data_IF_497942793510
#
_entry.id   IF_497942793510
#
_cell.length_a   1.000
_cell.length_b   1.000
_cell.length_c   1.000
_cell.angle_alpha   90.00
_cell.angle_beta   90.00
_cell.angle_gamma   90.00
#
_symmetry.space_group_name_H-M   'P 1'
#
loop_
_entity.id
_entity.type
_entity.pdbx_description
1 polymer ?
#
# COMPACT_ATOMS: atom_id res chain seq x y z
N UNK A 1 -5.46 -8.28 -4.03
CA UNK A 1 -4.57 -6.47 -3.91
C UNK A 1 -3.32 -6.92 -4.88
N UNK A 2 -2.49 -7.75 -4.37
CA UNK A 2 -0.88 -7.86 -4.97
C UNK A 2 -1.12 -8.17 -6.33
N UNK A 3 -1.79 -9.16 -6.63
CA UNK A 3 -2.28 -9.29 -7.97
C UNK A 3 -2.61 -7.82 -9.24
N UNK A 4 -3.56 -7.66 -8.71
CA UNK A 4 -4.05 -6.60 -9.12
C UNK A 4 -3.20 -5.33 -9.46
N UNK A 5 -2.34 -5.36 -8.57
CA UNK A 5 -1.50 -3.75 -8.84
C UNK A 5 -0.56 -4.32 -9.51
N UNK A 6 0.02 -5.22 -9.55
CA UNK A 6 1.24 -5.98 -10.47
C UNK A 6 0.52 -5.92 -12.15
N UNK A 7 -0.66 -6.43 -12.21
CA UNK A 7 -1.12 -6.07 -13.97
C UNK A 7 -0.99 -4.53 -13.68
N UNK A 8 -1.81 -3.44 -13.30
CA UNK A 8 -2.01 -1.86 -13.71
C UNK A 8 -0.16 -1.66 -13.38
N UNK A 9 1.16 -2.15 -13.15
CA UNK A 9 2.59 -1.94 -12.86
C UNK A 9 3.00 -2.47 -14.31
N UNK A 10 2.15 -3.47 -14.93
CA UNK A 10 2.75 -3.84 -16.38
C UNK A 10 2.12 -2.97 -17.31
N UNK A 11 1.40 -2.37 -17.89
CA UNK A 11 1.18 -1.39 -17.98
C UNK A 11 1.71 -0.12 -18.07
N UNK A 12 2.33 0.24 -16.93
CA UNK A 12 2.75 1.61 -16.67
C UNK A 12 4.04 1.46 -16.83
N UNK A 13 5.13 0.40 -16.61
CA UNK A 13 5.99 -0.32 -16.46
C UNK A 13 6.27 -1.75 -17.50
N UNK A 14 6.05 -1.40 -18.83
CA UNK A 14 5.93 -2.98 -19.94
C UNK A 14 7.65 -3.57 -20.26
N UNK A 15 8.27 -1.99 -19.93
CA UNK A 15 10.06 -3.22 -19.87
C UNK A 15 10.21 -3.96 -18.51
N UNK A 16 9.22 -4.32 -17.83
CA UNK A 16 9.28 -5.19 -16.50
C UNK A 16 9.05 -6.42 -16.69
N UNK A 17 9.85 -7.54 -16.87
CA UNK A 17 9.73 -8.98 -16.84
C UNK A 17 8.63 -9.42 -15.65
N UNK A 18 7.40 -9.71 -15.73
CA UNK A 18 6.68 -9.83 -15.34
C UNK A 18 6.71 -11.65 -14.73
N UNK A 19 7.60 -12.25 -16.13
CA UNK A 19 7.50 -13.84 -15.66
C UNK A 19 8.89 -13.90 -14.99
N UNK A 20 9.80 -13.20 -14.72
CA UNK A 20 10.45 -13.38 -13.51
C UNK A 20 9.90 -13.67 -12.18
N UNK A 21 8.78 -12.79 -11.94
CA UNK A 21 8.28 -13.45 -10.28
C UNK A 21 6.83 -13.85 -10.35
N UNK A 22 6.15 -14.39 -11.33
CA UNK A 22 4.85 -15.00 -11.52
C UNK A 22 4.73 -16.21 -11.73
N UNK A 23 4.39 -17.26 -11.18
CA UNK A 23 4.63 -18.57 -11.39
C UNK A 23 3.67 -18.73 -12.46
N UNK A 24 3.59 -20.11 -13.57
CA UNK A 24 2.81 -20.47 -13.77
C UNK A 24 1.10 -20.48 -14.00
N UNK A 25 0.98 -21.00 -12.49
CA UNK A 25 -0.44 -20.78 -11.72
C UNK A 25 -0.62 -19.02 -11.78
N UNK A 26 0.30 -18.63 -11.38
CA UNK A 26 -0.01 -17.10 -11.14
C UNK A 26 -0.70 -16.20 -12.09
N UNK A 27 0.53 -16.48 -13.56
CA UNK A 27 0.09 -16.16 -14.92
C UNK A 27 -1.22 -16.47 -15.64
N UNK A 28 -1.75 -17.68 -15.30
CA UNK A 28 -3.22 -18.47 -15.81
C UNK A 28 -4.22 -18.04 -14.85
N UNK A 29 -4.20 -17.20 -13.86
CA UNK A 29 -5.11 -17.01 -13.16
C UNK A 29 -5.33 -15.11 -13.45
N UNK A 30 -4.08 -14.45 -13.92
CA UNK A 30 -3.76 -13.12 -13.99
C UNK A 30 -5.46 -12.54 -14.66
N UNK A 31 -5.35 -12.90 -15.76
CA UNK A 31 -6.71 -12.69 -16.62
C UNK A 31 -7.74 -12.67 -16.16
N UNK A 32 -8.19 -13.81 -15.13
CA UNK A 32 -9.69 -13.87 -14.20
C UNK A 32 -9.16 -12.74 -13.22
N UNK A 33 -8.39 -12.62 -12.38
CA UNK A 33 -8.35 -11.51 -11.10
C UNK A 33 -8.17 -10.03 -11.52
N UNK A 34 -8.01 -9.79 -12.84
CA UNK A 34 -8.48 -8.58 -12.77
C UNK A 34 -9.84 -7.94 -14.21
N UNK A 35 -10.64 -9.30 -14.02
CA UNK A 35 -11.78 -9.10 -14.41
C UNK A 35 -12.89 -9.31 -13.58
N UNK A 36 -12.26 -9.56 -12.10
CA UNK A 36 -13.03 -10.04 -10.90
C UNK A 36 -13.31 -8.73 -10.06
N UNK A 37 -14.40 -8.19 -9.51
CA UNK A 37 -14.86 -7.14 -8.50
C UNK A 37 -13.67 -7.62 -7.18
N UNK A 38 -13.75 -6.95 -6.20
CA UNK A 38 -12.35 -7.21 -5.07
C UNK A 38 -13.18 -8.19 -4.42
N UNK A 39 -14.69 -8.95 -4.47
CA UNK A 39 -15.18 -10.22 -3.69
C UNK A 39 -14.76 -10.86 -4.60
N UNK A 40 -15.00 -10.84 -5.41
CA UNK A 40 -14.34 -12.35 -6.51
C UNK A 40 -13.07 -12.72 -6.34
N UNK A 41 -12.26 -11.31 -6.58
CA UNK A 41 -10.57 -11.69 -6.55
C UNK A 41 -10.13 -12.09 -4.96
N UNK A 42 -10.86 -11.62 -4.00
CA UNK A 42 -10.58 -12.35 -2.81
C UNK A 42 -10.92 -13.69 -2.26
N UNK A 43 -12.01 -14.22 -3.51
CA UNK A 43 -12.45 -15.32 -3.25
C UNK A 43 -11.28 -15.87 -3.81
N UNK A 44 -10.95 -15.84 -5.14
CA UNK A 44 -10.01 -16.99 -6.42
C UNK A 44 -8.27 -16.69 -5.37
N UNK A 45 -8.01 -15.90 -4.63
CA UNK A 45 -6.88 -15.48 -4.32
C UNK A 45 -6.85 -16.49 -2.87
N UNK A 46 -7.87 -16.41 -1.96
CA UNK A 46 -7.98 -17.75 -0.91
C UNK A 46 -7.73 -19.40 -1.74
N UNK A 47 -8.30 -19.51 -2.97
CA UNK A 47 -8.35 -20.87 -3.62
C UNK A 47 -7.15 -20.83 -4.66
N UNK A 48 -6.30 -19.31 -4.80
CA UNK A 48 -5.03 -19.88 -5.00
C UNK A 48 -4.25 -20.93 -4.27
N UNK A 49 -3.71 -20.17 -2.99
CA UNK A 49 -3.43 -20.47 -1.51
C UNK A 49 -3.78 -21.77 -1.07
N UNK A 50 -5.16 -21.87 -0.72
CA UNK A 50 -5.22 -23.52 -0.81
C UNK A 50 -5.33 -24.57 -1.47
N UNK A 51 -5.28 -24.39 -3.15
CA UNK A 51 -5.12 -25.60 -3.67
C UNK A 51 -4.08 -25.56 -4.93
N UNK A 52 -3.45 -24.84 -5.06
CA UNK A 52 -2.81 -24.29 -6.16
C UNK A 52 -1.62 -23.80 -6.18
N UNK A 53 -1.27 -23.52 -5.47
CA UNK A 53 0.47 -23.09 -4.99
C UNK A 53 0.43 -21.88 -4.83
N UNK A 54 1.95 -21.32 -5.14
CA UNK A 54 2.26 -19.74 -4.65
C UNK A 54 1.98 -18.95 -6.08
N UNK A 55 1.07 -17.75 -5.81
CA UNK A 55 1.11 -17.04 -6.93
C UNK A 55 2.67 -16.60 -7.63
N UNK A 56 2.68 -16.07 -6.51
CA UNK A 56 4.58 -15.78 -7.10
C UNK A 56 5.47 -16.79 -6.69
N UNK A 57 6.55 -17.03 -7.99
CA UNK A 57 7.67 -18.09 -7.91
C UNK A 57 9.26 -17.60 -7.11
N UNK A 58 8.92 -16.16 -6.86
CA UNK A 58 9.97 -15.65 -6.33
C UNK A 58 9.77 -14.34 -5.66
N UNK A 59 9.87 -13.45 -4.55
CA UNK A 59 9.48 -12.49 -3.92
C UNK A 59 9.57 -11.51 -5.09
N UNK A 60 8.76 -10.36 -5.23
CA UNK A 60 8.90 -9.45 -5.98
C UNK A 60 10.48 -8.29 -5.69
N UNK A 61 10.36 -8.42 -4.55
CA UNK A 61 11.41 -7.31 -3.74
C UNK A 61 13.19 -7.93 -4.07
N UNK A 62 12.88 -9.34 -4.62
CA UNK A 62 14.23 -9.59 -4.88
C UNK A 62 14.67 -9.36 -6.15
N UNK A 63 14.33 -9.41 -6.90
CA UNK A 63 14.27 -8.43 -8.33
C UNK A 63 13.97 -7.30 -8.55
N UNK A 64 15.52 -6.60 -8.79
CA UNK A 64 16.32 -5.19 -8.82
C UNK A 64 15.07 -4.30 -9.11
N UNK A 65 14.73 -4.66 -10.52
CA UNK A 65 13.52 -3.75 -11.45
C UNK A 65 12.08 -3.85 -10.63
N UNK A 66 11.57 -4.63 -9.78
CA UNK A 66 10.48 -4.60 -9.63
C UNK A 66 10.52 -4.18 -7.80
N UNK A 67 11.57 -4.60 -7.28
CA UNK A 67 11.64 -3.38 -6.25
C UNK A 67 11.66 -1.97 -6.20
N UNK A 68 12.62 -1.75 -7.43
CA UNK A 68 12.70 -0.02 -7.71
C UNK A 68 10.94 0.23 -8.51
N UNK A 69 10.49 -0.76 -9.10
CA UNK A 69 9.20 -0.23 -9.13
C UNK A 69 8.24 -0.06 -7.72
N UNK A 70 8.43 -1.34 -6.89
CA UNK A 70 7.88 -0.67 -5.41
C UNK A 70 8.16 0.65 -5.07
N UNK A 71 9.24 0.91 -4.44
CA UNK A 71 9.64 2.00 -4.31
C UNK A 71 9.44 3.33 -5.10
N UNK A 72 9.29 3.30 -6.31
CA UNK A 72 8.76 4.20 -7.24
C UNK A 72 6.93 4.35 -6.78
N UNK A 73 6.01 3.25 -6.47
CA UNK A 73 4.73 3.33 -5.90
C UNK A 73 4.63 3.40 -4.33
N UNK A 74 5.65 3.46 -3.90
CA UNK A 74 5.55 3.52 -2.48
C UNK A 74 5.32 5.56 -2.31
N UNK A 75 4.06 5.51 -1.66
CA UNK A 75 3.58 7.31 -0.64
C UNK A 75 4.76 7.55 -0.23
N UNK A 76 4.54 8.85 -0.85
CA UNK A 76 5.94 10.02 0.04
C UNK A 76 5.40 10.68 1.03
N UNK A 77 6.35 10.60 2.08
CA UNK A 77 5.81 11.95 3.00
C UNK A 77 4.89 13.19 2.49
N UNK A 78 4.13 13.34 2.96
CA UNK A 78 3.17 14.70 3.06
C UNK A 78 3.79 15.80 3.26
N UNK A 79 3.79 16.91 2.91
CA UNK A 79 4.50 17.64 3.59
C UNK A 79 3.62 18.38 4.50
N UNK A 80 4.04 19.04 5.52
CA UNK A 80 3.24 19.64 7.51
C UNK A 80 2.48 20.21 7.05
N UNK A 81 1.85 21.16 5.44
CA UNK A 81 0.76 22.16 5.16
C UNK A 81 -0.20 21.16 4.78
N UNK A 82 -0.47 19.65 4.72
CA UNK A 82 -1.00 18.83 4.00
C UNK A 82 -1.21 17.90 5.38
N UNK A 83 -2.69 18.34 6.04
CA UNK A 83 -2.82 17.34 7.47
C UNK A 83 -3.35 16.15 6.66
N UNK A 84 -3.04 14.60 7.54
CA UNK A 84 -3.76 13.53 6.94
C UNK A 84 -4.00 12.79 8.48
N UNK A 85 -5.41 12.06 7.92
CA UNK A 85 -5.98 11.45 9.33
C UNK A 85 -5.55 9.76 8.98
N UNK A 86 -5.05 8.90 9.33
CA UNK A 86 -4.92 7.20 9.22
C UNK A 86 -5.46 6.87 9.86
N UNK A 87 -6.46 5.83 9.82
CA UNK A 87 -6.86 4.67 10.95
C UNK A 87 -6.57 2.93 10.65
N UNK A 88 -6.23 2.44 11.48
CA UNK A 88 -5.64 0.98 11.05
C UNK A 88 -5.99 0.17 12.32
N UNK A 89 -6.36 -0.90 11.97
CA UNK A 89 -6.56 -2.18 13.04
C UNK A 89 -5.86 -3.09 13.45
N UNK A 90 -5.37 -3.30 14.11
CA UNK A 90 -3.94 -4.48 14.80
C UNK A 90 -4.39 -5.43 14.21
N UNK A 91 -5.45 -5.63 14.26
CA UNK A 91 -5.92 -7.00 13.43
C UNK A 91 -5.90 -7.44 11.84
N UNK A 92 -5.52 -6.14 11.01
CA UNK A 92 -5.89 -6.07 9.92
C UNK A 92 -5.41 -7.05 9.40
N UNK A 93 -5.90 -8.77 8.43
CA UNK A 93 -5.15 -9.59 7.43
C UNK A 93 -4.85 -8.81 6.35
N UNK A 94 -5.48 -7.92 5.36
CA UNK A 94 -5.48 -7.33 4.38
C UNK A 94 -4.57 -6.41 3.98
N UNK A 95 -4.87 -5.44 4.85
CA UNK A 95 -3.52 -4.19 4.78
C UNK A 95 -2.92 -4.54 5.90
N UNK A 96 -1.33 -5.22 5.93
CA UNK A 96 -0.61 -5.17 7.44
C UNK A 96 -0.69 -4.31 8.06
N UNK A 97 -0.96 -4.22 9.19
CA UNK A 97 -0.47 -3.13 10.15
C UNK A 97 0.80 -2.66 10.61
N UNK A 98 1.70 -3.66 10.25
CA UNK A 98 3.24 -3.54 10.17
C UNK A 98 3.60 -2.54 9.22
N UNK A 99 3.22 -2.50 8.07
CA UNK A 99 3.51 -1.49 6.89
C UNK A 99 2.94 -0.57 7.13
N UNK A 100 1.50 0.07 7.97
CA UNK A 100 1.29 1.22 8.19
C UNK A 100 1.62 1.52 9.21
N UNK A 101 1.95 0.94 10.21
CA UNK A 101 3.07 1.23 11.51
C UNK A 101 4.77 1.77 10.97
N UNK A 102 5.30 1.44 9.87
CA UNK A 102 6.63 1.21 9.11
C UNK A 102 6.22 2.98 8.27
N UNK A 103 5.19 3.51 7.45
CA UNK A 103 5.09 4.33 7.04
C UNK A 103 4.54 5.82 7.93
N UNK A 104 3.95 5.46 9.12
CA UNK A 104 3.91 6.82 10.71
C UNK A 104 5.09 6.69 10.62
N UNK A 105 6.09 5.92 11.35
CA UNK A 105 7.23 5.85 11.79
C UNK A 105 7.99 7.06 10.79
N UNK A 106 8.65 6.82 9.18
CA UNK A 106 8.48 7.33 8.29
C UNK A 106 8.68 8.84 8.05
N UNK A 107 7.22 8.95 8.10
CA UNK A 107 6.45 10.02 7.36
C UNK A 107 6.27 11.00 8.48
N UNK A 108 6.07 10.47 9.96
CA UNK A 108 6.74 11.32 11.16
C UNK A 108 7.86 11.96 11.32
N UNK A 109 9.07 10.67 11.09
CA UNK A 109 10.51 11.70 10.80
C UNK A 109 10.45 12.24 9.82
N UNK A 110 9.90 12.40 9.04
CA UNK A 110 9.86 13.44 7.64
C UNK A 110 9.05 14.98 7.77
N UNK A 111 8.54 14.82 9.08
CA UNK A 111 7.87 16.09 10.14
C UNK A 111 6.18 16.11 8.86
N UNK A 112 5.64 15.33 8.50
CA UNK A 112 4.30 15.34 7.81
C UNK A 112 3.56 15.37 9.23
N UNK A 113 2.34 16.12 9.16
CA UNK A 113 1.28 16.50 9.92
C UNK A 113 0.26 14.98 10.04
N UNK A 114 0.67 13.84 11.20
CA UNK A 114 -0.27 13.05 10.74
C UNK A 114 -1.11 13.15 12.09
N UNK A 115 -2.44 12.56 11.98
CA UNK A 115 -3.33 12.21 13.22
C UNK A 115 -3.70 10.56 13.15
N UNK A 116 -3.03 9.70 13.58
CA UNK A 116 -3.02 8.25 13.52
C UNK A 116 -3.84 7.30 14.67
N UNK A 117 -5.08 6.33 13.75
CA UNK A 117 -5.56 6.08 14.99
C UNK A 117 -5.82 4.79 15.28
N UNK A 118 -4.94 4.06 15.74
CA UNK A 118 -5.05 2.36 16.07
C UNK A 118 -6.17 2.09 17.10
N UNK A 119 -6.53 1.28 16.03
CA UNK A 119 -7.74 0.42 16.30
C UNK A 119 -7.53 -1.47 17.27
N UNK A 120 -6.73 -1.25 18.36
CA UNK A 120 -7.22 -2.88 18.34
C UNK A 120 -8.02 -3.70 18.70
N UNK A 121 -7.66 -5.25 17.70
CA UNK A 121 -8.07 -6.21 17.24
C UNK A 121 -9.26 -5.88 16.44
N UNK A 122 -9.40 -4.70 15.82
CA UNK A 122 -10.60 -4.38 14.92
C UNK A 122 -9.29 -4.68 13.50
N UNK A 123 -10.18 -5.60 12.55
CA UNK A 123 -9.67 -6.63 11.11
C UNK A 123 -10.63 -5.30 10.00
N UNK A 124 -9.94 -5.28 9.02
CA UNK A 124 -10.32 -4.52 7.95
C UNK A 124 -11.49 -3.87 7.15
N UNK A 125 -12.44 -4.83 7.52
CA UNK A 125 -13.66 -4.44 6.98
C UNK A 125 -14.24 -3.37 8.32
N UNK A 126 -14.08 -3.33 9.21
CA UNK A 126 -14.53 -2.66 10.81
C UNK A 126 -13.59 -1.57 11.02
N UNK A 127 -12.39 -1.36 10.87
CA UNK A 127 -11.74 0.25 10.58
C UNK A 127 -12.47 1.05 10.28
N UNK A 128 -13.14 1.27 9.12
CA UNK A 128 -13.64 2.08 8.27
C UNK A 128 -15.27 2.92 9.02
N UNK A 129 -16.25 1.83 9.96
CA UNK A 129 -16.87 1.97 10.93
C UNK A 129 -16.49 2.52 11.77
N UNK A 130 -15.16 1.57 12.31
CA UNK A 130 -15.34 2.30 14.06
C UNK A 130 -14.20 3.65 13.90
N UNK A 131 -13.73 3.87 13.13
CA UNK A 131 -12.92 5.17 12.87
C UNK A 131 -14.18 6.17 11.98
N UNK A 132 -14.81 6.03 11.64
CA UNK A 132 -15.77 7.12 11.06
C UNK A 132 -16.08 8.32 12.26
N UNK A 133 -16.76 8.16 13.46
CA UNK A 133 -16.65 9.51 14.30
C UNK A 133 -15.54 10.18 13.87
N UNK A 134 -14.41 9.60 14.64
CA UNK A 134 -13.34 10.31 14.99
C UNK A 134 -13.07 11.02 13.52
N UNK A 135 -12.38 10.24 12.42
CA UNK A 135 -12.71 11.03 11.03
C UNK A 135 -13.32 11.83 11.03
N UNK A 136 -14.74 12.30 11.24
CA UNK A 136 -15.93 13.25 11.06
C UNK A 136 -15.40 14.73 11.63
N UNK A 137 -14.88 13.93 13.15
CA UNK A 137 -14.66 15.17 14.01
C UNK A 137 -13.06 15.81 13.26
N UNK A 138 -12.23 15.28 13.08
CA UNK A 138 -11.48 15.71 12.70
C UNK A 138 -10.93 16.71 11.22
N UNK A 139 -12.25 15.86 10.26
CA UNK A 139 -12.30 16.66 8.75
C UNK A 139 -13.06 17.98 9.21
N UNK A 140 -14.07 18.03 10.17
CA UNK A 140 -14.77 19.22 10.48
C UNK A 140 -13.53 20.03 10.68
N UNK A 141 -13.03 19.47 11.91
CA UNK A 141 -11.59 20.69 12.52
C UNK A 141 -10.95 21.25 11.28
N UNK A 142 -10.51 20.35 10.63
CA UNK A 142 -9.63 20.54 9.39
C UNK A 142 -10.21 22.30 8.33
N UNK A 143 -12.07 21.95 8.25
CA UNK A 143 -12.81 22.89 8.10
C UNK A 143 -12.78 24.17 8.50
N UNK A 144 -13.01 24.06 9.97
CA UNK A 144 -13.22 25.26 10.88
C UNK A 144 -11.68 26.02 11.63
N UNK A 145 -10.49 25.49 10.50
CA UNK A 145 -8.92 25.93 11.45
C UNK A 145 -8.49 24.93 12.25
N UNK A 146 -9.57 24.38 13.00
CA UNK A 146 -8.19 23.55 14.32
C UNK A 146 -7.57 22.92 14.17
N UNK A 147 -6.58 23.07 14.66
CA UNK A 147 -5.56 22.54 14.84
C UNK A 147 -5.59 20.54 14.98
N UNK A 148 -5.48 19.84 14.52
CA UNK A 148 -5.57 18.28 14.77
C UNK A 148 -4.46 18.14 15.46
N UNK A 149 -4.93 17.04 16.45
CA UNK A 149 -3.84 16.39 17.37
C UNK A 149 -2.92 15.36 16.53
N UNK A 150 -1.79 16.16 16.34
CA UNK A 150 -0.38 15.18 15.69
C UNK A 150 -0.31 14.48 16.42
N UNK A 151 -0.18 13.00 16.39
CA UNK A 151 0.26 11.95 17.14
C UNK A 151 1.51 10.87 16.47
N UNK A 152 2.58 11.08 16.51
CA UNK A 152 3.70 11.04 16.16
C UNK A 152 4.31 9.59 16.97
N UNK A 153 3.86 9.36 18.24
CA UNK A 153 3.66 8.27 19.43
C UNK A 153 3.87 6.91 18.09
N UNK A 154 4.49 5.89 18.49
CA UNK A 154 4.39 5.00 17.65
C UNK A 154 3.10 3.99 18.01
N UNK A 155 2.99 2.98 16.78
CA UNK A 155 1.71 2.38 17.38
C UNK A 155 1.71 1.07 18.46
N UNK A 156 1.19 0.45 19.18
CA UNK A 156 0.98 -0.81 19.74
C UNK A 156 2.02 -1.09 18.99
N UNK A 157 2.90 -2.26 19.87
CA UNK A 157 3.62 -3.44 18.77
C UNK A 157 2.22 -4.20 18.04
N UNK A 158 2.09 -3.95 16.88
CA UNK A 158 1.50 -4.53 15.80
C UNK A 158 2.23 -6.43 15.77
N UNK A 159 1.20 -7.64 15.41
CA UNK A 159 1.77 -8.91 15.82
C UNK A 159 3.27 -8.73 14.77
N UNK A 160 4.11 -9.67 14.63
CA UNK A 160 5.32 -9.52 14.16
C UNK A 160 5.01 -10.51 12.57
N UNK A 161 4.90 -9.30 11.62
CA UNK A 161 5.65 -9.69 10.43
C UNK A 161 6.85 -9.74 10.42
N UNK A 162 7.47 -10.81 10.00
CA UNK A 162 9.15 -10.73 9.37
C UNK A 162 9.05 -9.12 9.10
N UNK A 163 10.03 -8.15 9.78
CA UNK A 163 10.50 -7.29 8.81
C UNK A 163 11.27 -7.54 7.65
N UNK A 164 10.52 -6.48 6.30
CA UNK A 164 11.26 -6.69 5.25
C UNK A 164 12.12 -6.15 5.40
N UNK A 165 13.43 -6.70 5.21
CA UNK A 165 14.31 -5.68 4.95
C UNK A 165 14.59 -5.59 3.51
N UNK A 166 14.50 -4.29 3.51
CA UNK A 166 15.07 -3.74 2.19
C UNK A 166 16.41 -3.77 1.94
N UNK A 167 16.85 -4.28 0.28
CA UNK A 167 18.48 -3.93 0.61
C UNK A 167 18.89 -2.76 1.02
N UNK A 168 20.07 -2.09 1.06
CA UNK A 168 20.37 -0.98 1.31
C UNK A 168 20.86 -0.20 -0.58
N UNK A 169 20.92 -0.95 -0.77
CA UNK A 169 20.76 -0.37 -2.42
C UNK A 169 19.25 -0.08 -3.45
N UNK A 170 18.75 -0.66 -2.63
CA UNK A 170 17.31 -0.08 -2.80
C UNK A 170 16.99 1.37 -2.05
N UNK A 171 17.29 1.25 -1.08
CA UNK A 171 16.85 2.45 -0.38
C UNK A 171 17.79 3.56 -0.90
N UNK A 172 19.07 3.55 -1.28
CA UNK A 172 19.97 4.89 -1.69
C UNK A 172 19.43 4.98 -3.01
N UNK A 173 18.22 4.18 -3.75
CA UNK A 173 18.36 4.83 -5.56
C UNK A 173 17.41 5.99 -5.20
N UNK A 174 17.74 7.07 -6.06
CA UNK A 174 17.04 8.45 -6.32
C UNK A 174 15.47 7.96 -7.12
N UNK A 175 14.61 8.43 -5.94
CA UNK A 175 13.02 8.48 -6.71
C UNK A 175 13.21 9.21 -7.87
N UNK A 176 13.27 7.94 -9.22
CA UNK A 176 13.30 9.04 -10.36
C UNK A 176 11.52 9.27 -10.49
N UNK A 177 11.30 10.14 -10.65
CA UNK A 177 10.30 11.27 -10.53
C UNK A 177 9.59 10.94 -11.95
N UNK A 178 8.59 10.30 -11.91
CA UNK A 178 8.18 9.81 -13.29
C UNK A 178 7.29 10.84 -13.96
N UNK A 179 8.56 11.55 -14.81
CA UNK A 179 7.76 12.90 -15.78
C UNK A 179 6.83 12.32 -16.32
N UNK A 180 5.16 12.85 -15.78
CA UNK A 180 4.04 12.31 -16.36
C UNK A 180 4.22 13.39 -17.69
N UNK A 181 4.39 12.71 -19.03
CA UNK A 181 4.30 13.16 -20.06
C UNK A 181 2.94 12.82 -20.67
N UNK A 182 2.12 14.16 -19.88
CA UNK A 182 0.89 14.17 -20.05
C UNK A 182 0.65 15.33 -21.67
N UNK A 183 0.80 14.35 -23.10
CA UNK A 183 0.75 14.94 -24.31
C UNK A 183 -0.94 14.95 -24.34
N UNK A 184 -1.23 16.43 -23.82
CA UNK A 184 -2.24 16.39 -24.15
C UNK A 184 -2.98 16.53 -25.88
N UNK A 185 -3.47 15.72 -26.27
CA UNK A 185 -3.84 15.54 -27.16
C UNK A 185 -5.06 16.19 -27.83
N UNK A 186 -5.03 17.77 -27.86
CA UNK A 186 -5.60 18.73 -28.68
C UNK A 186 -6.51 18.23 -29.96
N UNK A 187 -8.11 17.78 -29.20
CA UNK A 187 -8.81 17.43 -30.79
C UNK A 187 -9.18 18.96 -31.24
N UNK A 188 -9.72 18.28 -32.53
CA UNK A 188 -9.84 19.73 -33.09
C UNK A 188 -11.33 19.92 -33.04
#
# INVERSE_FOLDING_TARGET
>A
IGPEALVSFQDRYPDRDFGAIVSDIGNRQLNTLVNECTTGAALQGITIEQFGGQFFKSSPIDSPAWAQTAIEQTPQPLPASMPLFMSEGTNDTIVLSGSNALMQEQWCKAGSDMAVQWLGGVGHLQVAIASGPTFMEWAVGQFEGRKAPRNCTFPPASAPYPAVTVPPEVLAAPATQGTSNTTEAANP
#
